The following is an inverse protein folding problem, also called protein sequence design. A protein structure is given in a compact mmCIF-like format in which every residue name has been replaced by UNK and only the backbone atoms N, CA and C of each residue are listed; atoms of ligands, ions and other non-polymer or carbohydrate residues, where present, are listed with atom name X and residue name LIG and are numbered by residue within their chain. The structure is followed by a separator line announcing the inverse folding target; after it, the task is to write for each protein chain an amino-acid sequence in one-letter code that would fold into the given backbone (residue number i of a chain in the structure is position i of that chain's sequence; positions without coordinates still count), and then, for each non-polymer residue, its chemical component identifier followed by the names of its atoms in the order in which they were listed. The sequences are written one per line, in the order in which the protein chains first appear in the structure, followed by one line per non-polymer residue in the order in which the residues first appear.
data_IF_130673250945
#
_entry.id   IF_130673250945
#
_cell.length_a   1.000
_cell.length_b   1.000
_cell.length_c   1.000
_cell.angle_alpha   90.00
_cell.angle_beta   90.00
_cell.angle_gamma   90.00
#
_symmetry.space_group_name_H-M   'P 1'
#
loop_
_entity.id
_entity.type
_entity.pdbx_description
1 polymer ?
#
# COMPACT_ATOMS: atom_id res chain seq x y z
N UNK A 1 -19.54 7.83 9.32
CA UNK A 1 -18.19 7.84 8.86
C UNK A 1 -18.61 8.20 7.29
N UNK A 2 -18.12 8.87 6.25
CA UNK A 2 -17.95 8.38 4.98
C UNK A 2 -17.49 6.92 4.71
N UNK A 3 -18.00 6.24 4.02
CA UNK A 3 -17.70 4.55 3.61
C UNK A 3 -16.11 4.46 3.80
N UNK A 4 -15.79 3.34 4.40
CA UNK A 4 -14.42 2.93 4.60
C UNK A 4 -14.19 2.14 3.33
N UNK A 5 -15.19 1.93 2.57
CA UNK A 5 -15.07 1.11 1.07
C UNK A 5 -14.74 2.06 0.12
N UNK A 6 -14.90 3.16 0.50
CA UNK A 6 -14.41 4.50 -0.42
C UNK A 6 -12.75 4.96 -0.52
N UNK A 7 -12.37 4.70 1.38
CA UNK A 7 -11.37 4.77 1.87
C UNK A 7 -10.59 3.92 1.19
N UNK A 8 -11.18 2.81 1.14
CA UNK A 8 -10.27 1.61 0.87
C UNK A 8 -9.76 1.94 -0.81
N UNK A 9 -10.92 2.16 -1.59
CA UNK A 9 -10.61 2.01 -2.51
C UNK A 9 -9.44 3.64 -3.50
N UNK A 10 -9.99 4.77 -2.77
CA UNK A 10 -8.78 6.19 -2.73
C UNK A 10 -7.45 5.95 -2.65
N UNK A 11 -7.32 4.70 -1.29
CA UNK A 11 -5.82 4.54 -1.20
C UNK A 11 -5.14 3.31 -1.98
N UNK A 12 -6.43 2.45 -2.56
CA UNK A 12 -5.24 1.40 -3.71
C UNK A 12 -5.46 2.49 -5.00
N UNK A 13 -6.29 3.31 -5.20
CA UNK A 13 -5.57 3.85 -6.64
C UNK A 13 -4.43 5.23 -6.39
N UNK A 14 -4.26 5.83 -5.10
CA UNK A 14 -3.64 6.67 -4.55
C UNK A 14 -1.89 5.81 -4.26
N UNK A 15 -1.71 4.41 -4.33
CA UNK A 15 -0.82 3.52 -3.56
C UNK A 15 -0.29 2.89 -5.08
N UNK A 16 -0.87 2.75 -5.94
CA UNK A 16 -0.73 2.41 -7.20
C UNK A 16 -0.31 3.31 -8.21
N UNK A 17 -0.67 4.91 -7.73
CA UNK A 17 0.08 5.75 -8.67
C UNK A 17 1.74 6.46 -8.30
N UNK A 18 1.81 5.28 -7.18
CA UNK A 18 3.29 5.53 -6.70
C UNK A 18 4.17 4.55 -7.03
N UNK A 19 3.60 3.67 -7.38
CA UNK A 19 4.55 2.27 -7.79
C UNK A 19 5.61 2.39 -8.58
N UNK A 20 6.55 1.59 -9.02
CA UNK A 20 7.71 1.85 -10.29
C UNK A 20 6.88 1.19 -11.85
N UNK A 21 7.03 1.76 -12.44
CA UNK A 21 6.57 1.02 -14.09
C UNK A 21 7.04 -0.34 -14.10
N UNK A 22 8.17 -1.06 -13.88
CA UNK A 22 8.69 -2.28 -13.51
C UNK A 22 7.16 -3.15 -13.23
N UNK A 23 6.65 -2.59 -12.12
CA UNK A 23 5.99 -3.25 -11.48
C UNK A 23 4.38 -3.61 -11.97
N UNK A 24 4.15 -2.85 -12.84
CA UNK A 24 3.02 -3.03 -14.02
C UNK A 24 1.66 -3.52 -13.25
N UNK A 25 1.28 -2.79 -11.57
CA UNK A 25 -0.14 -3.31 -11.28
C UNK A 25 -1.16 -2.30 -11.35
N UNK A 26 -1.17 -1.06 -12.26
CA UNK A 26 -1.71 0.18 -12.56
C UNK A 26 -3.22 -0.43 -13.13
N UNK A 27 -3.12 -1.64 -13.71
CA UNK A 27 -4.49 -1.99 -14.57
C UNK A 27 -5.42 -3.14 -13.32
N UNK A 28 -4.37 -3.30 -12.86
CA UNK A 28 -5.65 -3.91 -11.68
C UNK A 28 -6.52 -3.21 -10.63
N UNK A 29 -7.41 -4.05 -10.57
CA UNK A 29 -9.28 -3.13 -9.79
C UNK A 29 -8.99 -4.04 -8.43
N UNK A 30 -8.99 -3.24 -7.48
CA UNK A 30 -9.15 -3.37 -5.84
C UNK A 30 -7.93 -3.19 -5.55
N UNK A 31 -7.80 -4.97 -4.43
CA UNK A 31 -6.66 -4.86 -3.93
C UNK A 31 -5.25 -5.84 -4.73
N UNK A 32 -3.96 -5.66 -4.06
CA UNK A 32 -3.42 -6.92 -4.98
C UNK A 32 -3.32 -8.11 -4.40
N UNK A 33 -2.63 -9.19 -5.10
CA UNK A 33 -2.77 -10.65 -5.28
C UNK A 33 -1.51 -10.98 -4.54
N UNK A 34 -1.06 -12.12 -3.81
CA UNK A 34 0.14 -12.64 -3.61
C UNK A 34 1.17 -12.93 -5.02
N UNK A 35 0.46 -12.66 -6.43
CA UNK A 35 1.23 -13.39 -7.84
C UNK A 35 1.82 -12.09 -8.26
N UNK A 36 1.32 -10.94 -7.66
CA UNK A 36 2.00 -9.82 -7.54
C UNK A 36 2.83 -8.84 -6.92
N UNK A 37 3.49 -9.63 -5.75
CA UNK A 37 3.66 -9.60 -4.39
C UNK A 37 5.19 -11.09 -4.48
N UNK A 38 5.73 -11.28 -5.64
CA UNK A 38 6.19 -12.62 -5.42
C UNK A 38 8.32 -11.97 -5.02
N UNK A 39 9.11 -13.13 -4.49
CA UNK A 39 10.19 -12.74 -4.29
C UNK A 39 10.93 -12.30 -5.43
N UNK A 40 10.47 -12.57 -6.65
CA UNK A 40 11.70 -12.18 -7.80
C UNK A 40 11.33 -10.67 -7.76
N UNK A 41 9.72 -10.08 -7.33
CA UNK A 41 9.64 -8.88 -7.72
C UNK A 41 10.76 -7.76 -6.44
N UNK A 42 11.00 -8.77 -5.37
CA UNK A 42 11.57 -8.03 -4.10
C UNK A 42 13.19 -7.26 -4.28
N UNK A 43 13.36 -8.23 -4.91
CA UNK A 43 15.30 -7.56 -5.85
C UNK A 43 15.61 -6.66 -6.81
N UNK A 44 14.12 -6.06 -7.11
CA UNK A 44 13.97 -5.01 -8.11
C UNK A 44 14.33 -3.58 -7.44
N UNK A 45 14.92 -2.99 -8.21
CA UNK A 45 14.99 -0.94 -7.83
C UNK A 45 13.84 -0.37 -7.18
N UNK A 46 13.48 -0.63 -5.79
CA UNK A 46 12.18 0.29 -5.38
C UNK A 46 12.66 1.54 -4.90
N UNK A 47 13.86 2.29 -5.36
CA UNK A 47 14.68 3.23 -4.75
C UNK A 47 13.65 4.56 -5.92
N UNK A 48 12.84 4.32 -6.66
CA UNK A 48 11.77 4.61 -7.10
C UNK A 48 10.76 5.72 -6.14
N UNK A 49 10.21 4.69 -5.50
CA UNK A 49 9.49 5.13 -3.73
C UNK A 49 10.32 5.86 -2.74
N UNK A 50 11.42 6.38 -3.09
CA UNK A 50 11.89 7.10 -2.03
C UNK A 50 12.55 8.37 -2.27
N UNK A 51 11.96 8.85 -3.55
CA UNK A 51 12.73 9.97 -4.02
C UNK A 51 12.64 11.29 -3.05
N UNK A 52 13.03 12.17 -2.71
CA UNK A 52 13.25 13.22 -1.48
C UNK A 52 12.33 14.28 -1.82
N UNK A 53 11.51 14.39 -3.41
CA UNK A 53 10.67 15.62 -3.59
C UNK A 53 9.30 15.27 -3.70
N UNK A 54 8.81 14.04 -3.07
CA UNK A 54 7.71 13.76 -3.14
C UNK A 54 7.60 12.74 -1.88
N UNK A 55 7.18 12.93 -0.50
CA UNK A 55 7.19 12.36 0.68
C UNK A 55 6.34 10.92 0.33
N UNK A 56 6.09 9.86 -0.71
CA UNK A 56 5.57 9.21 -1.23
C UNK A 56 5.62 8.28 0.00
N UNK A 57 6.62 7.24 0.43
CA UNK A 57 6.58 6.27 1.53
C UNK A 57 6.45 6.90 2.54
N UNK A 58 6.41 7.97 3.28
CA UNK A 58 5.96 9.10 4.54
C UNK A 58 4.89 9.30 4.35
N UNK A 59 4.02 9.42 3.07
CA UNK A 59 2.67 9.47 3.09
C UNK A 59 1.56 8.64 3.09
N UNK A 60 2.20 8.01 2.42
CA UNK A 60 1.26 6.40 2.70
C UNK A 60 1.29 6.00 4.07
N UNK A 61 2.58 5.66 4.86
CA UNK A 61 2.47 5.75 6.23
C UNK A 61 2.07 6.17 6.63
N UNK A 62 1.40 7.61 6.96
CA UNK A 62 0.62 8.37 7.48
C UNK A 62 -0.57 8.66 7.27
N UNK A 63 -1.10 8.22 5.84
CA UNK A 63 -2.63 8.09 5.82
C UNK A 63 -2.82 6.58 6.33
N UNK A 64 -2.32 5.57 6.41
CA UNK A 64 -2.37 4.44 6.77
C UNK A 64 -2.48 4.00 8.29
N UNK A 65 -1.62 4.93 9.04
CA UNK A 65 -2.28 5.57 10.21
C UNK A 65 -3.39 6.05 11.15
N UNK A 66 -3.62 6.82 9.90
CA UNK A 66 -5.08 7.62 10.22
C UNK A 66 -6.12 6.73 10.04
N UNK A 67 -5.88 5.88 8.83
CA UNK A 67 -6.85 5.45 8.73
C UNK A 67 -7.16 3.69 9.60
N UNK A 68 -5.96 3.51 10.05
CA UNK A 68 -6.31 2.35 11.11
C UNK A 68 -6.66 2.94 12.74
N UNK A 69 -6.52 4.08 12.84
CA UNK A 69 -7.25 5.30 14.15
C UNK A 69 -8.70 5.08 14.34
N UNK A 70 -9.35 4.91 12.60
CA UNK A 70 -10.32 5.41 12.14
C UNK A 70 -11.27 3.72 12.51
N UNK A 71 -10.33 2.99 11.87
CA UNK A 71 -10.57 1.25 12.06
C UNK A 71 -10.96 0.68 13.77
N UNK A 72 -10.55 1.58 14.40
CA UNK A 72 -10.34 0.97 16.03
C UNK A 72 -11.89 0.86 16.55
N UNK A 73 -12.77 1.83 16.20
CA UNK A 73 -14.05 1.43 16.04
C UNK A 73 -14.90 0.25 15.48
N UNK A 74 -14.18 0.16 14.32
CA UNK A 74 -15.01 -0.59 13.24
C UNK A 74 -15.19 -2.24 13.17
N UNK A 75 -15.93 -2.48 12.33
CA UNK A 75 -16.24 -4.07 11.95
C UNK A 75 -15.13 -4.64 11.93
N UNK A 76 -15.08 -6.37 12.24
CA UNK A 76 -13.59 -7.13 12.34
C UNK A 76 -13.65 -7.16 10.18
N UNK A 77 -15.02 -7.11 9.17
CA UNK A 77 -14.30 -6.94 8.24
C UNK A 77 -13.64 -5.83 7.36
N UNK A 78 -13.74 -4.35 8.33
CA UNK A 78 -12.90 -3.36 8.55
C UNK A 78 -11.58 -3.03 8.75
N UNK A 79 -11.85 -4.17 9.65
CA UNK A 79 -10.19 -4.37 10.12
C UNK A 79 -9.08 -5.36 9.27
N UNK A 80 -10.12 -6.16 9.00
CA UNK A 80 -9.34 -7.41 7.56
C UNK A 80 -8.50 -6.50 6.16
N UNK A 81 -9.92 -5.52 6.10
CA UNK A 81 -9.28 -5.10 4.63
C UNK A 81 -8.08 -3.63 5.48
N UNK A 82 -7.64 -3.46 6.60
CA UNK A 82 -6.91 -2.46 6.77
C UNK A 82 -5.76 -3.19 7.22
N UNK A 83 -5.94 -4.28 8.01
CA UNK A 83 -4.14 -5.36 7.70
C UNK A 83 -3.76 -5.49 6.47
N UNK A 84 -4.45 -5.85 5.78
CA UNK A 84 -4.34 -6.60 4.59
C UNK A 84 -3.58 -5.57 3.41
N UNK A 85 -3.88 -4.09 3.68
CA UNK A 85 -2.88 -2.87 3.30
C UNK A 85 -1.92 -2.92 4.01
N UNK A 86 -1.77 -2.89 5.53
CA UNK A 86 -0.49 -2.53 6.08
C UNK A 86 0.40 -3.92 5.86
N UNK A 87 0.11 -5.09 5.61
CA UNK A 87 1.08 -6.11 5.71
C UNK A 87 2.09 -6.27 4.23
N UNK A 88 1.10 -5.60 3.07
CA UNK A 88 1.33 -4.99 1.51
C UNK A 88 2.65 -3.60 1.49
N UNK A 89 2.20 -3.24 2.70
CA UNK A 89 3.47 -1.66 2.98
C UNK A 89 4.44 -2.48 3.52
N UNK A 90 4.37 -3.09 4.41
CA UNK A 90 5.15 -4.03 5.10
C UNK A 90 6.10 -4.81 4.09
N UNK A 91 5.68 -5.33 3.29
CA UNK A 91 6.47 -6.06 2.57
C UNK A 91 7.32 -5.24 1.34
N UNK A 92 6.90 -4.34 0.91
CA UNK A 92 7.86 -3.22 0.43
C UNK A 92 8.70 -2.30 0.92
N UNK A 93 8.11 -1.89 1.94
CA UNK A 93 9.51 -1.73 3.15
C UNK A 93 10.79 -2.41 3.04
N UNK A 94 10.31 -3.80 3.43
CA UNK A 94 11.27 -4.83 3.97
C UNK A 94 12.10 -5.06 2.69
N UNK A 95 11.48 -4.98 1.18
CA UNK A 95 11.82 -5.06 0.32
C UNK A 95 13.56 -3.92 -0.14
N UNK A 96 12.39 -2.80 0.49
CA UNK A 96 13.43 -1.19 -0.19
C UNK A 96 15.00 -1.49 1.11
N UNK A 97 14.49 -2.27 2.03
CA UNK A 97 15.47 -2.26 3.14
C UNK A 97 16.70 -3.40 3.25
N UNK A 98 16.55 -4.65 1.93
CA UNK A 98 17.38 -5.48 1.63
C UNK A 98 18.16 -5.23 0.50
N UNK A 99 17.88 -4.08 -0.03
CA UNK A 99 18.93 -3.84 -1.15
C UNK A 99 20.30 -3.22 -0.62
#
# INVERSE_FOLDING_TARGET
LKDLMTMSEEWWKFWKVLQPEWHDIHGIKGPLRQSHCEESIRVKDWDELSKCRVNGIVTVVAGLAFWGYLTTGGTCHQKDIWENVVEELKWVLQSMTST
#
